data_IF_994869301913
#
_entry.id   IF_994869301913
#
_cell.length_a   1.000
_cell.length_b   1.000
_cell.length_c   1.000
_cell.angle_alpha   90.00
_cell.angle_beta   90.00
_cell.angle_gamma   90.00
#
_symmetry.space_group_name_H-M   'P 1'
#
loop_
_entity.id
_entity.type
_entity.pdbx_description
1 polymer ?
#
# COMPACT_ATOMS: atom_id res chain seq x y z
N UNK A 1 -17.55 -15.78 -3.94
CA UNK A 1 -18.37 -15.18 -3.57
C UNK A 1 -17.39 -14.01 -2.05
N UNK A 2 -16.44 -13.14 -2.82
CA UNK A 2 -15.92 -12.62 -1.57
C UNK A 2 -16.16 -10.79 -1.64
N UNK A 3 -16.70 -10.59 -0.51
CA UNK A 3 -16.82 -9.43 -0.12
C UNK A 3 -15.73 -8.48 0.11
N UNK A 4 -15.31 -7.42 -1.20
CA UNK A 4 -14.37 -6.66 -0.48
C UNK A 4 -14.63 -5.39 0.31
N UNK A 5 -15.31 -5.85 1.47
CA UNK A 5 -16.21 -4.89 2.09
C UNK A 5 -15.43 -4.45 3.31
N UNK A 6 -14.27 -4.19 3.50
CA UNK A 6 -13.52 -3.44 5.19
C UNK A 6 -12.13 -3.55 4.56
N UNK A 7 -10.99 -4.06 3.45
CA UNK A 7 -9.41 -3.66 3.47
C UNK A 7 -9.57 -2.11 2.92
N UNK A 8 -10.55 -1.60 1.66
CA UNK A 8 -10.64 -0.41 1.52
C UNK A 8 -10.76 0.93 2.16
N UNK A 9 -11.56 0.30 3.15
CA UNK A 9 -11.90 1.16 4.45
C UNK A 9 -10.92 0.93 5.55
N UNK A 10 -10.07 -0.12 5.70
CA UNK A 10 -9.02 -0.13 6.46
C UNK A 10 -8.21 0.93 5.38
N UNK A 11 -7.60 0.61 4.55
CA UNK A 11 -6.69 1.37 3.68
C UNK A 11 -7.26 2.84 3.60
N UNK A 12 -8.50 3.45 3.34
CA UNK A 12 -8.85 4.40 3.76
C UNK A 12 -8.91 5.19 4.41
N UNK A 13 -9.11 4.73 5.76
CA UNK A 13 -8.36 5.19 7.40
C UNK A 13 -7.07 5.55 7.95
N UNK A 14 -6.33 4.17 7.14
CA UNK A 14 -4.84 4.29 7.18
C UNK A 14 -4.17 5.89 6.62
N UNK A 15 -4.51 5.69 5.23
CA UNK A 15 -4.44 6.98 4.36
C UNK A 15 -4.79 8.70 5.06
N UNK A 16 -5.73 8.63 5.97
CA UNK A 16 -6.38 9.60 6.79
C UNK A 16 -5.26 10.13 7.56
N UNK A 17 -5.08 8.80 8.59
CA UNK A 17 -3.88 9.27 9.84
C UNK A 17 -2.81 9.37 9.30
N UNK A 18 -2.26 8.66 8.18
CA UNK A 18 -1.17 8.40 7.02
C UNK A 18 -0.63 10.24 6.89
N UNK A 19 -1.55 10.56 6.44
CA UNK A 19 -1.36 12.33 5.97
C UNK A 19 -0.82 12.85 6.87
N UNK A 20 -1.04 12.80 8.25
CA UNK A 20 -0.68 13.83 9.59
C UNK A 20 0.07 13.67 10.00
N UNK A 21 1.04 12.52 9.58
CA UNK A 21 2.38 12.05 9.66
C UNK A 21 3.83 12.94 9.05
N UNK A 22 4.89 12.94 9.81
CA UNK A 22 5.95 12.99 9.03
C UNK A 22 6.78 12.25 7.90
N UNK A 23 6.20 10.72 8.18
CA UNK A 23 6.39 10.27 6.83
C UNK A 23 5.34 10.52 5.48
N UNK A 24 4.52 10.75 5.70
CA UNK A 24 3.64 11.33 4.54
C UNK A 24 4.36 13.12 3.70
N UNK A 25 5.17 13.42 4.24
CA UNK A 25 5.92 14.61 4.20
C UNK A 25 7.08 14.34 3.64
N UNK A 26 7.55 13.17 3.19
CA UNK A 26 8.61 12.53 2.24
C UNK A 26 8.55 12.41 0.92
N UNK A 27 7.28 12.64 0.38
CA UNK A 27 6.96 12.25 -1.30
C UNK A 27 5.22 12.79 -1.82
N UNK A 28 5.38 12.37 -2.61
CA UNK A 28 3.76 12.23 -3.23
C UNK A 28 3.53 11.06 -3.20
N UNK A 29 4.24 9.78 -3.74
CA UNK A 29 3.62 8.69 -4.10
C UNK A 29 3.33 7.77 -2.88
N UNK A 30 2.88 6.78 -2.85
CA UNK A 30 2.83 5.58 -1.55
C UNK A 30 1.84 4.83 -2.24
N UNK A 31 3.01 3.26 -1.36
CA UNK A 31 2.02 1.86 -2.13
C UNK A 31 1.54 1.46 -0.42
N UNK A 32 0.27 1.35 -0.79
CA UNK A 32 -0.44 0.39 0.45
C UNK A 32 -0.70 -0.65 0.01
N UNK A 33 -0.49 -1.74 1.02
CA UNK A 33 -0.83 -3.27 1.11
C UNK A 33 -1.31 -3.74 2.02
N UNK A 34 -2.21 -4.41 2.11
CA UNK A 34 -3.47 -4.79 2.92
C UNK A 34 -4.11 -6.47 3.16
N UNK A 35 -3.77 -7.03 4.26
CA UNK A 35 -3.87 -8.24 4.28
C UNK A 35 -4.37 -9.60 6.03
N UNK A 36 -4.88 -10.02 5.99
CA UNK A 36 -5.74 -10.38 7.24
C UNK A 36 -4.61 -10.87 7.69
N UNK A 37 -3.96 -10.61 8.94
CA UNK A 37 -3.06 -11.63 10.07
C UNK A 37 -3.95 -12.55 11.19
N UNK A 38 -5.42 -12.80 11.24
CA UNK A 38 -5.88 -13.38 11.81
C UNK A 38 -7.55 -12.86 11.69
N UNK A 39 -8.44 -13.82 11.97
CA UNK A 39 -9.85 -13.70 10.98
C UNK A 39 -10.51 -12.18 12.03
N UNK A 40 -9.54 -11.41 13.27
CA UNK A 40 -10.11 -10.45 13.15
C UNK A 40 -9.40 -9.16 12.91
N UNK A 41 -8.41 -9.15 12.26
CA UNK A 41 -7.19 -7.91 12.38
C UNK A 41 -7.00 -7.98 10.97
N UNK A 42 -7.32 -6.49 10.20
CA UNK A 42 -6.76 -6.10 8.89
C UNK A 42 -5.45 -5.51 8.94
N UNK A 43 -4.01 -6.08 8.48
CA UNK A 43 -3.09 -4.99 8.49
C UNK A 43 -3.12 -4.57 7.54
N UNK A 44 -2.69 -3.32 7.47
CA UNK A 44 -2.31 -1.68 6.40
C UNK A 44 -1.22 -1.67 6.33
N UNK A 45 -0.54 -1.76 5.46
CA UNK A 45 0.98 -1.13 5.29
C UNK A 45 1.18 0.00 4.40
N UNK A 46 1.84 1.65 4.38
CA UNK A 46 1.56 2.88 4.00
C UNK A 46 3.66 2.59 3.55
N UNK A 47 4.23 2.58 2.73
CA UNK A 47 5.18 3.14 2.97
C UNK A 47 5.03 3.72 1.05
N UNK A 48 6.71 4.68 1.32
CA UNK A 48 7.38 4.86 -0.41
C UNK A 48 7.76 4.01 -1.17
N UNK A 49 7.42 4.06 -2.36
CA UNK A 49 7.98 2.74 -3.16
C UNK A 49 9.36 2.83 -3.20
N UNK A 50 10.24 1.70 -3.28
CA UNK A 50 11.35 2.12 -3.61
C UNK A 50 12.04 2.62 -5.17
N UNK A 51 11.48 1.51 -6.18
CA UNK A 51 11.46 1.48 -7.50
C UNK A 51 10.27 2.51 -7.85
N UNK A 52 10.05 2.50 -8.73
CA UNK A 52 9.07 3.09 -9.84
C UNK A 52 8.46 1.83 -9.88
N UNK A 53 6.93 1.50 -10.66
CA UNK A 53 6.10 1.18 -11.31
C UNK A 53 7.15 0.22 -12.96
N UNK A 54 7.18 -0.71 -13.07
CA UNK A 54 8.08 -0.86 -14.34
C UNK A 54 6.79 -1.29 -15.64
N UNK A 55 6.78 -1.27 -16.85
CA UNK A 55 6.02 -1.52 -17.76
C UNK A 55 6.65 -2.04 -18.64
N UNK A 56 6.93 -3.40 -19.27
CA UNK A 56 7.52 -3.79 -20.17
C UNK A 56 6.27 -4.17 -21.31
N UNK A 57 7.45 -3.22 -22.50
CA UNK A 57 6.82 -3.64 -23.74
C UNK A 57 7.05 -5.00 -24.61
N UNK A 58 7.43 -5.58 -24.10
CA UNK A 58 7.51 -7.42 -24.60
C UNK A 58 6.18 -8.02 -24.06
N UNK A 59 5.21 -7.40 -23.47
CA UNK A 59 4.03 -7.62 -22.94
C UNK A 59 4.20 -8.61 -21.75
N UNK A 60 5.25 -8.63 -21.11
CA UNK A 60 5.87 -9.35 -19.85
C UNK A 60 4.68 -9.05 -18.54
N UNK A 61 3.93 -9.39 -18.45
CA UNK A 61 3.00 -8.50 -17.39
C UNK A 61 3.94 -7.95 -16.21
N UNK A 62 3.98 -6.94 -15.86
CA UNK A 62 4.32 -5.90 -15.22
C UNK A 62 2.67 -5.90 -14.12
N UNK A 63 3.29 -6.30 -12.85
CA UNK A 63 2.43 -6.25 -11.84
C UNK A 63 1.70 -4.80 -11.85
N UNK A 64 0.81 -4.20 -12.24
CA UNK A 64 0.08 -3.08 -12.76
C UNK A 64 -0.37 -2.93 -10.65
N UNK A 65 -0.67 -1.38 -9.83
CA UNK A 65 -1.05 -1.65 -9.49
C UNK A 65 -3.00 -1.24 -9.58
N UNK A 66 -3.94 -1.89 -9.36
CA UNK A 66 -5.69 -2.32 -9.68
C UNK A 66 -6.01 -1.15 -9.27
N UNK A 67 -6.05 0.01 -8.17
CA UNK A 67 -6.45 0.67 -7.36
C UNK A 67 -5.73 1.73 -7.49
N UNK A 68 -5.93 3.12 -7.05
CA UNK A 68 -5.57 4.25 -6.51
C UNK A 68 -6.55 5.01 -5.73
N UNK A 69 -5.99 5.66 -4.86
CA UNK A 69 -6.25 6.80 -4.60
C UNK A 69 -5.81 7.99 -4.30
N UNK A 70 -6.07 9.14 -4.96
CA UNK A 70 -5.57 10.56 -4.63
C UNK A 70 -6.15 11.39 -3.68
N UNK A 71 -5.33 12.03 -2.64
CA UNK A 71 -5.44 12.70 -1.86
C UNK A 71 -4.31 13.50 -1.43
N UNK A 72 -4.79 14.73 -0.75
CA UNK A 72 -4.12 15.79 -0.58
C UNK A 72 -2.86 16.39 -1.48
N UNK A 73 -2.88 16.11 -2.59
CA UNK A 73 -2.37 15.89 -4.04
C UNK A 73 -1.00 14.97 -3.89
N UNK A 74 -1.69 13.58 -3.37
CA UNK A 74 -0.35 12.53 -2.94
C UNK A 74 -1.17 11.23 -3.57
N UNK A 75 -0.61 10.51 -4.41
CA UNK A 75 -1.28 9.43 -4.97
C UNK A 75 -0.98 7.93 -3.99
N UNK A 76 -1.75 7.52 -3.44
CA UNK A 76 -1.62 6.31 -2.68
C UNK A 76 -2.49 5.15 -3.81
N UNK A 77 -1.69 3.92 -3.98
CA UNK A 77 -1.93 2.87 -5.27
C UNK A 77 -1.54 1.48 -4.15
N UNK A 78 -2.51 0.59 -5.07
CA UNK A 78 -2.40 -0.81 -4.15
C UNK A 78 -2.72 -2.04 -5.28
N UNK A 79 -2.06 -3.19 -5.33
CA UNK A 79 -2.81 -4.47 -5.62
C UNK A 79 -4.28 -4.93 -5.14
N UNK A 80 -5.13 -5.10 -5.91
CA UNK A 80 -6.63 -6.27 -5.52
C UNK A 80 -6.33 -7.09 -6.37
N UNK A 81 -6.96 -7.87 -6.01
CA UNK A 81 -7.47 -9.31 -7.30
C UNK A 81 -8.00 -8.83 -8.38
N UNK A 82 -8.23 -7.40 -8.74
CA UNK A 82 -9.15 -7.08 -10.02
C UNK A 82 -7.81 -6.92 -10.38
N UNK A 83 -8.43 -6.86 -12.42
CA UNK A 83 -7.44 -5.92 -13.47
C UNK A 83 -7.21 -4.82 -13.11
N UNK A 84 -6.26 -4.40 -13.45
CA UNK A 84 -5.83 -2.77 -13.62
C UNK A 84 -6.20 -2.08 -14.72
N UNK A 85 -7.04 -0.49 -14.44
CA UNK A 85 -7.98 -0.38 -15.49
C UNK A 85 -6.56 1.19 -16.29
N UNK A 86 -7.25 1.71 -17.17
CA UNK A 86 -6.57 2.88 -18.16
C UNK A 86 -6.35 3.99 -17.19
N UNK A 87 -7.28 3.81 -16.31
CA UNK A 87 -7.14 5.31 -15.30
C UNK A 87 -6.52 5.30 -14.57
N UNK A 88 -5.90 4.01 -13.37
CA UNK A 88 -4.99 3.60 -13.22
C UNK A 88 -3.33 4.02 -13.49
N UNK A 89 -3.30 3.90 -14.70
CA UNK A 89 -2.61 3.72 -15.68
C UNK A 89 -1.68 5.37 -15.86
N UNK A 90 -3.35 5.96 -16.17
CA UNK A 90 -2.74 7.58 -16.57
C UNK A 90 -2.55 8.35 -15.01
N UNK A 91 -3.14 7.78 -14.15
CA UNK A 91 -2.43 8.52 -12.87
C UNK A 91 -1.33 8.31 -12.50
N UNK A 92 -1.00 6.93 -12.38
CA UNK A 92 0.62 6.58 -12.37
C UNK A 92 1.37 7.65 -13.07
N UNK A 93 0.88 7.36 -14.40
CA UNK A 93 2.27 8.31 -15.09
C UNK A 93 2.00 10.04 -14.91
N UNK A 94 1.24 10.59 -14.45
CA UNK A 94 1.04 11.84 -13.92
C UNK A 94 1.72 12.26 -12.39
N UNK A 95 2.05 11.45 -11.76
CA UNK A 95 2.59 11.75 -10.44
C UNK A 95 4.32 10.85 -10.71
N UNK A 96 4.68 10.12 -12.56
CA UNK A 96 5.70 10.23 -12.60
C UNK A 96 5.86 8.67 -11.81
N UNK A 97 5.37 7.82 -11.76
CA UNK A 97 5.23 6.69 -11.20
C UNK A 97 6.01 5.92 -11.50
N UNK A 98 5.52 5.67 -12.90
CA UNK A 98 6.00 4.53 -13.76
C UNK A 98 7.56 4.89 -14.37
N UNK A 99 7.84 3.74 -14.81
CA UNK A 99 9.12 3.61 -15.89
C UNK A 99 8.32 2.66 -17.02
N UNK A 100 8.71 2.99 -18.24
CA UNK A 100 8.64 2.23 -19.65
C UNK A 100 10.17 1.71 -19.61
N UNK A 101 9.81 0.08 -20.03
CA UNK A 101 11.30 -0.56 -20.00
C UNK A 101 10.93 -1.07 -21.49
N UNK A 102 12.03 -1.81 -22.15
CA UNK A 102 12.06 -2.89 -23.55
C UNK A 102 11.59 -4.02 -22.87
N UNK A 103 12.53 -5.05 -21.93
CA UNK A 103 12.96 -5.73 -20.96
C UNK A 103 13.01 -5.24 -20.25
N UNK A 104 13.41 -6.77 -19.33
CA UNK A 104 13.87 -7.09 -17.96
C UNK A 104 15.51 -6.99 -18.07
N UNK A 105 16.28 -7.22 -18.84
CA UNK A 105 17.68 -6.82 -19.17
C UNK A 105 17.67 -5.07 -18.37
N UNK A 106 16.86 -4.31 -18.99
CA UNK A 106 16.70 -2.85 -18.42
C UNK A 106 16.49 -2.29 -16.76
N UNK A 107 16.04 -3.37 -16.14
CA UNK A 107 15.43 -2.94 -15.52
C UNK A 107 16.57 -3.37 -14.09
N UNK A 108 17.00 -1.93 -13.62
CA UNK A 108 17.65 -1.72 -12.23
C UNK A 108 16.72 -1.85 -10.91
N UNK A 109 17.03 -2.71 -10.16
CA UNK A 109 16.13 -2.66 -8.69
C UNK A 109 17.26 -2.07 -7.63
N UNK A 110 16.46 -1.23 -7.17
CA UNK A 110 17.31 -0.42 -5.85
C UNK A 110 16.60 -1.22 -4.74
N UNK A 111 17.65 -1.35 -3.88
CA UNK A 111 17.55 -2.21 -2.82
C UNK A 111 18.16 -0.78 -1.41
N UNK A 112 16.64 -0.66 -0.55
CA UNK A 112 16.81 0.10 0.79
C UNK A 112 15.84 -0.36 2.39
N UNK A 113 16.82 -0.90 2.42
CA UNK A 113 16.67 -2.02 3.44
C UNK A 113 16.06 -1.11 5.33
N UNK A 114 16.75 0.37 5.02
CA UNK A 114 16.62 1.00 6.28
C UNK A 114 14.99 1.81 5.97
N UNK A 115 14.54 1.65 4.75
CA UNK A 115 12.92 2.37 4.44
C UNK A 115 12.32 1.31 5.22
N UNK A 116 11.12 2.36 5.82
CA UNK A 116 10.26 1.99 7.03
C UNK A 116 8.85 2.48 6.20
N UNK A 117 8.40 1.24 6.43
CA UNK A 117 6.54 1.60 6.42
C UNK A 117 5.52 1.97 7.73
N UNK A 118 4.40 2.33 7.84
CA UNK A 118 3.74 2.58 8.68
C UNK A 118 2.59 1.49 8.49
N UNK A 119 3.08 1.09 9.51
CA UNK A 119 1.48 -0.78 9.76
C UNK A 119 0.29 -0.11 10.42
N UNK A 120 -0.57 -0.44 10.23
CA UNK A 120 -2.09 -0.30 10.84
C UNK A 120 -2.22 -1.63 10.92
N UNK A 121 -3.02 -2.03 12.26
CA UNK A 121 -3.62 -2.82 13.13
C UNK A 121 -5.00 -2.54 13.11
N UNK A 122 -5.81 -2.93 12.13
CA UNK A 122 -6.97 -2.47 12.30
C UNK A 122 -7.88 -3.90 13.23
N UNK A 123 -9.13 -3.41 14.09
CA UNK A 123 -9.74 -4.41 14.21
C UNK A 123 -11.41 -4.76 13.03
N UNK A 124 -11.32 -5.52 12.68
CA UNK A 124 -12.15 -5.91 11.57
C UNK A 124 -13.37 -5.40 11.90
N UNK A 125 -13.61 -6.14 13.23
CA UNK A 125 -15.49 -5.15 13.69
C UNK A 125 -15.28 -4.09 13.56
N UNK A 126 -14.57 -3.19 14.35
CA UNK A 126 -14.35 -1.31 14.00
C UNK A 126 -13.09 -1.05 13.59
N UNK A 127 -13.01 -0.34 12.64
CA UNK A 127 -11.93 0.35 12.05
C UNK A 127 -11.69 1.68 12.20
N UNK A 128 -12.47 2.16 13.12
CA UNK A 128 -12.25 3.50 13.93
C UNK A 128 -11.28 3.14 14.86
N UNK A 129 -10.99 1.76 15.02
CA UNK A 129 -9.84 1.58 16.24
C UNK A 129 -8.29 0.48 15.90
N UNK A 130 -7.25 1.41 16.03
CA UNK A 130 -6.19 0.56 15.08
C UNK A 130 -4.99 0.95 16.21
N UNK A 131 -4.02 0.14 16.09
CA UNK A 131 -2.79 0.35 16.30
C UNK A 131 -2.20 0.81 15.43
N UNK A 132 -1.14 1.73 15.21
CA UNK A 132 -0.21 1.97 14.09
C UNK A 132 1.15 1.90 14.59
N UNK A 133 2.58 1.49 14.08
CA UNK A 133 3.39 0.76 14.10
C UNK A 133 4.44 1.46 13.11
N UNK A 134 5.79 2.03 12.94
CA UNK A 134 6.89 2.33 12.30
C UNK A 134 8.07 1.19 11.94
N UNK A 135 8.37 0.38 10.93
CA UNK A 135 8.99 -0.58 10.56
C UNK A 135 9.45 -0.52 9.37
N UNK A 136 10.82 -0.99 9.36
CA UNK A 136 11.60 -1.12 8.07
C UNK A 136 11.31 -2.83 7.87
N UNK A 137 11.10 -3.67 9.00
CA UNK A 137 10.80 -5.05 8.44
C UNK A 137 9.35 -5.18 7.81
N UNK A 138 9.57 -5.68 6.51
CA UNK A 138 8.18 -5.87 5.55
C UNK A 138 7.39 -7.23 6.28
N UNK A 139 6.15 -6.90 6.66
CA UNK A 139 5.75 -7.55 7.43
C UNK A 139 6.14 -8.39 8.54
N UNK A 140 6.07 -7.70 9.93
CA UNK A 140 5.70 -8.07 11.24
C UNK A 140 4.38 -9.14 11.22
N UNK A 141 4.92 -10.23 11.05
CA UNK A 141 3.54 -11.63 10.95
C UNK A 141 2.69 -11.96 12.59
N UNK A 142 3.93 -10.75 13.53
CA UNK A 142 2.74 -10.70 15.28
C UNK A 142 2.63 -9.42 15.49
N UNK A 143 1.32 -9.51 15.55
CA UNK A 143 0.30 -8.68 16.23
C UNK A 143 1.27 -7.64 17.31
N UNK A 144 1.04 -6.42 16.85
CA UNK A 144 1.91 -5.64 18.58
C UNK A 144 1.41 -6.20 19.82
N UNK A 145 2.61 -6.11 20.67
CA UNK A 145 2.12 -6.66 22.29
C UNK A 145 1.31 -5.68 22.79
N UNK A 146 0.35 -6.01 23.74
CA UNK A 146 -0.66 -5.36 24.10
C UNK A 146 -1.57 -4.44 23.40
N UNK A 147 -1.81 -5.36 22.02
CA UNK A 147 -3.08 -5.04 21.55
C UNK A 147 -3.86 -6.22 21.13
N UNK A 148 -5.28 -5.71 21.55
CA UNK A 148 -6.62 -6.71 21.64
C UNK A 148 -7.62 -5.55 20.81
N UNK A 149 -8.43 -6.53 20.14
CA UNK A 149 -9.64 -5.33 19.98
C UNK A 149 -10.75 -5.72 21.25
N UNK A 150 -11.17 -4.43 20.99
CA UNK A 150 -12.45 -3.95 22.22
C UNK A 150 -13.44 -5.06 21.80
N UNK A 151 -13.75 -5.80 22.76
CA UNK A 151 -14.81 -6.81 22.65
C UNK A 151 -14.44 -8.10 21.59
N UNK A 152 -14.39 -9.42 22.55
CA UNK A 152 -14.36 -11.10 21.75
C UNK A 152 -16.26 -11.18 22.54
#
# INVERSE_FOLDING_TARGET
MNQSGNYETAIKNAILDFNSTSMAKRGKVFVAYSQELDSGIIVVVIHSPVNKVKIFADGTKSTLPTRYIEYNNKLYYWHDSTSSDVNTISKLNEYQAIDSLQDLSQAVLNHDDAKKGMYYYFCKQDLSYFKKVISNRLLRESMPRNFSCKNK
#
